data_IF_941923102304
#
_entry.id   IF_941923102304
#
_cell.length_a   1.000
_cell.length_b   1.000
_cell.length_c   1.000
_cell.angle_alpha   90.00
_cell.angle_beta   90.00
_cell.angle_gamma   90.00
#
_symmetry.space_group_name_H-M   'P 1'
#
loop_
_entity.id
_entity.type
_entity.pdbx_description
1 polymer ?
#
# COMPACT_ATOMS: atom_id res chain seq x y z
N UNK A 1 16.65 -37.71 14.21
CA UNK A 1 15.51 -36.25 13.94
C UNK A 1 16.11 -35.91 12.48
N UNK A 2 14.67 -36.81 12.17
CA UNK A 2 14.21 -36.50 10.56
C UNK A 2 13.77 -34.62 10.62
N UNK A 3 14.70 -33.38 10.26
CA UNK A 3 14.36 -32.28 10.22
C UNK A 3 13.82 -31.98 8.77
N UNK A 4 12.18 -32.47 8.74
CA UNK A 4 11.33 -31.98 7.42
C UNK A 4 11.53 -30.59 7.53
N UNK A 5 11.89 -30.18 6.66
CA UNK A 5 11.97 -28.92 5.80
C UNK A 5 10.78 -28.70 5.32
N UNK A 6 9.95 -27.98 6.25
CA UNK A 6 8.35 -27.19 5.99
C UNK A 6 8.85 -26.38 5.20
N UNK A 7 8.80 -26.48 3.59
CA UNK A 7 9.38 -25.60 2.54
C UNK A 7 7.51 -24.96 2.17
N UNK A 8 7.45 -24.01 3.32
CA UNK A 8 6.02 -23.54 3.10
C UNK A 8 6.20 -22.31 2.72
N UNK A 9 5.52 -21.78 1.54
CA UNK A 9 5.88 -20.11 1.05
C UNK A 9 4.72 -19.86 1.89
N UNK A 10 5.38 -18.26 1.65
CA UNK A 10 4.97 -16.96 2.47
C UNK A 10 4.19 -16.17 1.52
N UNK A 11 2.57 -16.31 1.67
CA UNK A 11 2.10 -14.99 0.83
C UNK A 11 2.29 -13.71 1.55
N UNK A 12 2.83 -12.73 1.26
CA UNK A 12 3.24 -10.89 1.25
C UNK A 12 2.08 -10.17 0.26
N UNK A 13 1.88 -9.08 1.12
CA UNK A 13 1.16 -8.11 0.75
C UNK A 13 1.50 -6.82 1.13
N UNK A 14 2.57 -6.34 0.21
CA UNK A 14 3.26 -5.16 0.25
C UNK A 14 2.37 -4.14 -0.92
N UNK A 15 2.34 -2.68 -0.09
CA UNK A 15 1.54 -2.05 -0.90
C UNK A 15 1.96 -0.86 -1.03
N UNK A 16 2.33 0.09 -2.07
CA UNK A 16 2.77 1.59 -2.19
C UNK A 16 1.54 2.96 -2.20
N UNK A 17 2.19 3.73 -1.03
CA UNK A 17 1.53 4.75 -0.60
C UNK A 17 2.10 6.05 -1.49
N UNK A 18 2.01 6.29 -2.65
CA UNK A 18 3.17 7.25 -2.94
C UNK A 18 1.96 8.70 -3.60
N UNK A 19 0.62 8.10 -3.90
CA UNK A 19 -0.07 9.20 -4.19
C UNK A 19 0.35 10.01 -5.68
N UNK A 20 0.22 11.27 -5.46
CA UNK A 20 1.24 11.72 -7.16
C UNK A 20 2.28 11.86 -6.88
N UNK A 21 3.62 11.09 -6.12
CA UNK A 21 4.80 10.93 -6.20
C UNK A 21 5.29 10.09 -6.76
N UNK A 22 4.20 8.81 -6.97
CA UNK A 22 4.49 7.81 -8.15
C UNK A 22 4.12 7.57 -9.34
N UNK A 23 4.25 9.01 -9.80
CA UNK A 23 3.61 9.23 -11.38
C UNK A 23 3.94 10.86 -11.53
N UNK A 24 4.41 11.76 -10.72
CA UNK A 24 4.81 13.01 -10.92
C UNK A 24 5.58 13.23 -12.14
N UNK A 25 6.69 12.44 -12.85
CA UNK A 25 6.67 12.94 -13.98
C UNK A 25 6.02 12.49 -15.15
N UNK A 26 5.23 11.74 -14.95
CA UNK A 26 4.39 11.13 -16.33
C UNK A 26 3.02 11.99 -16.03
N UNK A 27 2.14 12.38 -15.21
CA UNK A 27 1.06 13.05 -15.40
C UNK A 27 1.51 14.10 -14.45
N UNK A 28 -0.12 15.15 -14.35
CA UNK A 28 -0.56 15.72 -13.81
C UNK A 28 -1.28 15.79 -13.03
N UNK A 29 -1.73 16.45 -12.04
CA UNK A 29 -2.17 16.57 -10.40
C UNK A 29 -4.12 16.43 -11.65
N UNK A 30 -4.33 17.61 -12.66
CA UNK A 30 -5.48 17.92 -13.41
C UNK A 30 -6.05 16.28 -14.04
N UNK A 31 -4.72 15.81 -14.33
CA UNK A 31 -5.07 14.55 -14.92
C UNK A 31 -5.30 12.76 -14.38
N UNK A 32 -4.58 13.11 -12.94
CA UNK A 32 -4.83 12.01 -12.09
C UNK A 32 -5.56 12.73 -10.79
N UNK A 33 -5.89 13.56 -10.16
CA UNK A 33 -6.53 13.96 -9.29
C UNK A 33 -7.40 13.03 -8.92
N UNK A 34 -8.30 12.65 -9.51
CA UNK A 34 -9.55 12.16 -9.03
C UNK A 34 -8.85 10.85 -8.61
N UNK A 35 -8.08 10.08 -9.07
CA UNK A 35 -7.55 8.93 -8.49
C UNK A 35 -6.97 8.70 -7.31
N UNK A 36 -6.19 9.93 -6.99
CA UNK A 36 -5.59 10.24 -5.80
C UNK A 36 -6.43 10.46 -4.82
N UNK A 37 -7.95 11.18 -4.70
CA UNK A 37 -8.50 11.78 -3.85
C UNK A 37 -9.61 10.27 -3.68
N UNK A 38 -9.82 9.20 -5.02
CA UNK A 38 -10.25 7.82 -4.50
C UNK A 38 -9.50 7.33 -3.55
N UNK A 39 -8.36 7.65 -3.58
CA UNK A 39 -7.22 6.63 -2.24
C UNK A 39 -7.78 6.82 -1.22
N UNK A 40 -8.40 8.19 -0.83
CA UNK A 40 -8.61 8.52 0.89
C UNK A 40 -9.81 7.49 1.16
N UNK A 41 -10.49 6.52 0.12
CA UNK A 41 -11.71 5.92 0.07
C UNK A 41 -11.32 4.54 0.16
N UNK A 42 -10.06 4.35 -0.27
CA UNK A 42 -9.78 3.04 -0.89
C UNK A 42 -8.76 2.82 0.63
N UNK A 43 -8.34 3.08 0.97
CA UNK A 43 -7.29 2.95 2.45
C UNK A 43 -7.91 2.57 3.86
N UNK A 44 -9.22 3.05 3.39
CA UNK A 44 -9.80 2.99 5.21
C UNK A 44 -10.66 1.59 4.57
N UNK A 45 -10.79 1.43 3.29
CA UNK A 45 -11.68 -0.11 2.90
C UNK A 45 -10.88 -1.14 2.73
N UNK A 46 -9.83 -0.72 2.55
CA UNK A 46 -8.37 -2.23 2.48
C UNK A 46 -8.19 -2.45 4.35
N UNK A 47 -7.66 -1.43 4.92
CA UNK A 47 -7.68 -1.62 6.26
C UNK A 47 -8.87 -2.70 6.74
N UNK A 48 -10.18 -2.57 6.54
CA UNK A 48 -11.11 -2.36 7.39
C UNK A 48 -11.23 -4.24 6.73
N UNK A 49 -11.11 -4.36 5.49
CA UNK A 49 -10.86 -5.79 4.77
C UNK A 49 -10.06 -6.62 5.59
N UNK A 50 -8.51 -6.12 5.66
CA UNK A 50 -7.80 -6.99 6.15
C UNK A 50 -7.59 -7.02 7.87
N UNK A 51 -8.43 -6.19 8.59
CA UNK A 51 -8.36 -6.59 9.85
C UNK A 51 -9.68 -7.75 9.90
N UNK A 52 -10.54 -7.17 8.86
CA UNK A 52 -12.01 -8.90 8.94
C UNK A 52 -11.50 -9.95 8.78
N UNK A 53 -10.37 -10.09 7.75
CA UNK A 53 -9.69 -11.50 7.36
C UNK A 53 -8.46 -11.58 7.73
N UNK A 54 -8.35 -10.93 9.01
CA UNK A 54 -6.61 -11.02 9.68
C UNK A 54 -5.75 -11.39 8.99
N UNK A 55 -5.16 -10.30 8.12
CA UNK A 55 -4.59 -10.48 7.11
C UNK A 55 -3.49 -9.47 7.75
N UNK A 56 -2.02 -10.06 7.41
CA UNK A 56 -0.99 -8.67 7.82
C UNK A 56 -0.57 -8.65 6.27
N UNK A 57 -0.80 -7.00 6.73
CA UNK A 57 -0.57 -6.45 4.95
C UNK A 57 0.43 -4.87 5.55
N UNK A 58 2.29 -4.80 4.64
CA UNK A 58 2.22 -3.21 4.67
C UNK A 58 2.20 -2.40 4.16
N UNK A 59 1.89 -1.41 4.29
CA UNK A 59 2.17 -0.36 3.32
C UNK A 59 3.63 0.80 3.34
N UNK A 60 4.20 0.80 2.22
CA UNK A 60 5.64 1.68 2.19
C UNK A 60 5.02 3.13 1.99
N UNK A 61 5.54 4.08 2.08
CA UNK A 61 4.99 5.71 2.45
C UNK A 61 6.36 6.40 1.96
N UNK A 62 5.61 7.51 0.93
CA UNK A 62 6.88 7.92 0.78
C UNK A 62 7.38 9.27 2.08
N UNK A 63 8.55 9.43 2.51
CA UNK A 63 8.81 10.32 3.46
C UNK A 63 8.22 11.51 3.30
N UNK A 64 8.48 12.41 2.13
CA UNK A 64 7.86 13.79 1.76
C UNK A 64 5.93 13.94 1.84
N UNK A 65 5.72 13.03 2.06
CA UNK A 65 4.11 13.37 2.33
C UNK A 65 3.99 13.41 3.94
N UNK A 66 4.73 13.42 4.51
CA UNK A 66 4.81 13.30 5.74
C UNK A 66 5.66 14.82 6.29
N UNK A 67 6.26 15.30 5.49
CA UNK A 67 7.85 15.82 5.83
C UNK A 67 6.59 17.86 6.41
N UNK A 68 6.94 17.82 7.40
CA UNK A 68 6.46 19.23 7.63
C UNK A 68 7.41 20.74 7.62
N UNK A 69 6.87 21.97 7.21
CA UNK A 69 7.68 22.96 7.33
C UNK A 69 8.19 23.26 8.69
#
# INVERSE_FOLDING_TARGET
MNTQSDNTGTFVISLDYELLWGVWDVTSIDKYGEHILGVKKVIPALLNLFDAYHIRSTFATVGILFCKK
#
